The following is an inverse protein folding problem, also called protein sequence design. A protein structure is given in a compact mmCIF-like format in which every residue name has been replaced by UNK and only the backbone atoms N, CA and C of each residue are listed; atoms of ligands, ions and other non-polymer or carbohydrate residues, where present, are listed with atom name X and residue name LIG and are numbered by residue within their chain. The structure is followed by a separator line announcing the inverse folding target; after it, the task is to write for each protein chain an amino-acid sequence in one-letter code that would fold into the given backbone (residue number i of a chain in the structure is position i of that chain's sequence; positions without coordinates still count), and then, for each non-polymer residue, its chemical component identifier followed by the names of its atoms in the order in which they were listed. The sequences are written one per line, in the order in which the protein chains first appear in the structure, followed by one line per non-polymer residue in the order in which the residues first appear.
data_IF_734900024898
#
_entry.id   IF_734900024898
#
_cell.length_a   1.000
_cell.length_b   1.000
_cell.length_c   1.000
_cell.angle_alpha   90.00
_cell.angle_beta   90.00
_cell.angle_gamma   90.00
#
_symmetry.space_group_name_H-M   'P 1'
#
loop_
_entity.id
_entity.type
_entity.pdbx_description
1 polymer ?
#
# COMPACT_ATOMS: atom_id res chain seq x y z
N UNK A 1 2.72 14.66 0.52
CA UNK A 1 3.36 13.18 -0.17
C UNK A 1 2.45 12.52 -0.52
N UNK A 2 1.97 11.50 -1.19
CA UNK A 2 1.25 10.42 -1.32
C UNK A 2 2.09 8.97 -1.39
N UNK A 3 1.33 7.58 -0.90
CA UNK A 3 2.17 6.45 -0.55
C UNK A 3 1.62 5.39 -0.90
N UNK A 4 2.39 4.54 -2.07
CA UNK A 4 1.40 3.40 -2.06
C UNK A 4 1.82 2.64 -1.07
N UNK A 5 1.01 1.85 -0.14
CA UNK A 5 1.39 0.88 0.48
C UNK A 5 1.17 -0.60 0.14
N UNK A 6 2.73 -1.34 0.87
CA UNK A 6 2.35 -2.18 0.09
C UNK A 6 3.48 -3.39 0.88
N UNK A 7 3.92 -4.68 0.72
CA UNK A 7 4.53 -5.45 1.45
C UNK A 7 5.78 -6.89 1.04
N UNK A 8 6.45 -7.42 1.75
CA UNK A 8 7.71 -7.96 1.15
C UNK A 8 7.20 -8.85 -0.03
N UNK A 9 5.80 -9.98 -0.03
CA UNK A 9 5.66 -10.42 -0.58
C UNK A 9 5.08 -10.36 -2.55
N UNK A 10 5.56 -8.70 -2.56
CA UNK A 10 5.02 -7.60 -3.64
C UNK A 10 6.19 -7.14 -4.17
N UNK A 11 7.01 -6.39 -2.84
CA UNK A 11 8.30 -5.39 -3.20
C UNK A 11 8.73 -5.74 -4.09
N UNK A 12 9.19 -7.42 -4.39
CA UNK A 12 9.67 -8.00 -5.70
C UNK A 12 9.65 -7.41 -6.71
N UNK A 13 8.08 -8.03 -7.01
CA UNK A 13 7.87 -8.02 -8.51
C UNK A 13 7.50 -6.31 -8.86
N UNK A 14 6.96 -5.70 -7.85
CA UNK A 14 6.75 -3.92 -8.20
C UNK A 14 8.45 -3.41 -8.60
N UNK A 15 9.62 -4.22 -7.80
CA UNK A 15 11.11 -3.49 -8.45
C UNK A 15 11.93 -4.23 -9.54
N UNK A 16 11.19 -5.12 -9.90
CA UNK A 16 11.46 -5.78 -10.99
C UNK A 16 10.89 -5.59 -12.47
N UNK A 17 9.23 -5.14 -12.34
CA UNK A 17 8.72 -4.49 -13.49
C UNK A 17 9.01 -3.48 -13.31
N UNK A 18 9.38 -2.29 -12.44
CA UNK A 18 9.20 -0.88 -12.31
C UNK A 18 7.99 -0.31 -12.58
N UNK A 19 6.92 -0.75 -11.86
CA UNK A 19 5.68 -0.10 -12.51
C UNK A 19 4.96 -0.58 -11.62
N UNK A 20 4.06 0.27 -10.79
CA UNK A 20 3.03 0.23 -9.82
C UNK A 20 2.20 -0.22 -11.17
N UNK A 21 1.11 -2.03 -10.97
CA UNK A 21 -0.36 -1.94 -11.92
C UNK A 21 -1.10 -1.70 -11.40
N UNK A 22 -2.52 -1.32 -11.88
CA UNK A 22 -3.61 -1.10 -11.24
C UNK A 22 -4.15 -1.95 -10.77
N UNK A 23 -4.56 -2.70 -9.70
CA UNK A 23 -5.19 -3.94 -9.24
C UNK A 23 -6.79 -3.50 -8.70
N UNK A 24 -7.42 -4.73 -9.09
CA UNK A 24 -8.83 -4.97 -8.82
C UNK A 24 -9.03 -4.87 -6.51
N UNK A 25 -9.73 -4.05 -6.43
CA UNK A 25 -10.07 -4.20 -4.82
C UNK A 25 -10.42 -5.25 -4.25
N UNK A 26 -11.32 -6.64 -5.51
CA UNK A 26 -11.70 -7.61 -5.03
C UNK A 26 -13.44 -7.13 -4.42
N UNK A 27 -13.90 -5.52 -4.82
CA UNK A 27 -15.11 -5.68 -4.56
C UNK A 27 -16.00 -5.63 -5.89
N UNK A 28 -15.37 -5.59 -6.94
CA UNK A 28 -15.55 -5.33 -8.39
C UNK A 28 -16.31 -4.30 -8.71
N UNK A 29 -16.57 -3.06 -7.37
CA UNK A 29 -17.07 -1.90 -7.51
C UNK A 29 -16.45 -1.15 -8.07
N UNK A 30 -14.90 -0.89 -8.02
CA UNK A 30 -14.37 -0.05 -8.16
C UNK A 30 -13.11 -0.53 -9.69
N UNK A 31 -12.52 0.27 -10.86
CA UNK A 31 -12.00 0.00 -11.74
C UNK A 31 -11.08 -0.51 -11.01
N UNK A 32 -9.98 -1.57 -11.36
CA UNK A 32 -8.75 -1.63 -11.21
C UNK A 32 -7.62 -0.39 -10.81
N UNK A 33 -7.23 -0.10 -10.11
CA UNK A 33 -6.79 1.28 -9.57
C UNK A 33 -5.06 1.01 -8.51
N UNK A 34 -4.09 2.08 -8.97
CA UNK A 34 -2.81 1.86 -7.98
C UNK A 34 -3.74 2.98 -6.94
N UNK A 35 -3.55 2.60 -5.52
CA UNK A 35 -3.81 3.12 -4.27
C UNK A 35 -2.64 3.89 -3.50
N UNK A 36 -3.22 5.04 -2.97
CA UNK A 36 -2.40 5.86 -2.66
C UNK A 36 -2.97 6.34 -1.24
N UNK A 37 -2.42 6.78 -0.10
CA UNK A 37 -2.61 7.68 0.70
C UNK A 37 -1.90 8.96 1.32
N UNK A 38 -2.31 9.71 1.81
CA UNK A 38 -1.48 10.82 2.65
C UNK A 38 -1.23 10.42 4.09
N UNK A 39 -1.63 9.35 4.70
CA UNK A 39 -1.37 8.95 6.19
C UNK A 39 0.00 8.81 5.85
N UNK A 40 1.03 8.81 7.12
CA UNK A 40 2.79 8.97 6.76
C UNK A 40 2.79 8.12 7.82
N UNK A 41 1.74 7.08 8.40
CA UNK A 41 2.06 6.25 9.43
C UNK A 41 1.60 4.51 8.61
N UNK A 42 1.07 4.19 8.29
CA UNK A 42 0.55 2.97 7.57
C UNK A 42 -0.97 3.35 7.49
N UNK A 43 -1.61 2.77 6.34
CA UNK A 43 -2.70 2.83 5.81
C UNK A 43 -3.36 1.81 6.35
N UNK A 44 -4.16 1.52 7.40
CA UNK A 44 -4.93 0.35 7.48
C UNK A 44 -5.82 -0.28 6.73
N UNK A 45 -6.12 -0.07 5.53
CA UNK A 45 -6.69 -0.74 4.17
C UNK A 45 -6.02 -1.69 3.75
N UNK A 46 -4.72 -1.34 3.40
CA UNK A 46 -3.74 -1.72 3.12
C UNK A 46 -3.16 -3.34 3.62
N UNK A 47 -3.63 -3.33 4.72
CA UNK A 47 -3.21 -4.87 5.71
C UNK A 47 -4.14 -5.90 4.97
N UNK A 48 -3.53 -7.12 5.26
CA UNK A 48 -3.15 -8.46 4.22
C UNK A 48 -4.42 -9.18 4.89
N UNK A 49 -5.19 -9.99 3.99
CA UNK A 49 -5.87 -11.37 4.73
C UNK A 49 -4.78 -12.74 4.71
N UNK A 50 -4.82 -13.15 5.40
CA UNK A 50 -3.99 -14.71 5.20
C UNK A 50 -4.58 -15.87 5.57
N UNK A 51 -4.60 -16.67 4.81
CA UNK A 51 -5.21 -17.86 5.50
C UNK A 51 -4.78 -18.83 5.91
N UNK A 52 -5.49 -19.38 7.16
CA UNK A 52 -5.09 -20.55 7.78
C UNK A 52 -4.78 -21.82 7.04
N UNK A 53 -4.24 -22.77 7.91
CA UNK A 53 -4.24 -24.18 7.39
C UNK A 53 -5.64 -24.95 7.29
N UNK A 54 -6.31 -24.89 8.70
CA UNK A 54 -7.96 -25.23 8.73
C UNK A 54 -8.82 -24.29 7.64
N UNK A 55 -8.82 -23.85 6.75
CA UNK A 55 -8.71 -22.69 5.78
C UNK A 55 -9.78 -21.84 6.13
N UNK A 56 -9.77 -20.88 7.51
CA UNK A 56 -10.26 -19.96 7.39
C UNK A 56 -9.36 -18.43 7.80
N UNK A 57 -9.57 -17.20 7.28
CA UNK A 57 -9.22 -16.03 6.67
C UNK A 57 -8.70 -15.40 8.33
N UNK A 58 -7.45 -14.77 8.46
CA UNK A 58 -7.23 -13.95 9.66
C UNK A 58 -7.09 -12.63 8.80
N UNK A 59 -7.84 -11.35 9.11
CA UNK A 59 -7.69 -10.23 8.59
C UNK A 59 -6.63 -9.27 9.47
N UNK A 60 -5.48 -9.53 8.63
CA UNK A 60 -4.46 -8.68 9.86
C UNK A 60 -4.76 -7.17 9.90
N UNK A 61 -3.89 -7.03 11.35
CA UNK A 61 -3.21 -5.53 11.32
C UNK A 61 -2.31 -5.37 11.16
N UNK A 62 -1.74 -4.29 11.21
CA UNK A 62 -0.21 -3.72 10.80
C UNK A 62 0.68 -4.75 11.21
N UNK A 63 1.34 -4.72 12.36
CA UNK A 63 1.82 -6.05 12.97
C UNK A 63 2.10 -7.39 12.15
N UNK A 64 0.60 -8.47 12.15
CA UNK A 64 0.57 -9.22 11.51
C UNK A 64 1.12 -9.25 9.72
N UNK A 65 0.68 -7.88 9.48
CA UNK A 65 0.92 -8.11 8.11
C UNK A 65 2.73 -7.99 7.73
N UNK A 66 2.88 -7.35 8.29
CA UNK A 66 4.88 -7.13 8.67
C UNK A 66 4.94 -8.36 9.03
N UNK A 67 4.74 -9.09 10.16
CA UNK A 67 4.92 -10.41 10.30
C UNK A 67 4.92 -11.07 9.14
N UNK A 68 3.86 -11.42 8.95
CA UNK A 68 3.04 -12.44 7.94
C UNK A 68 3.23 -12.20 6.70
N UNK A 69 3.46 -11.02 5.56
CA UNK A 69 4.01 -10.82 4.40
C UNK A 69 5.24 -10.16 4.15
N UNK A 70 6.70 -10.45 5.13
CA UNK A 70 7.69 -10.05 5.17
C UNK A 70 8.06 -9.04 4.86
N UNK A 71 7.66 -8.15 5.68
CA UNK A 71 7.36 -6.47 6.04
C UNK A 71 6.61 -5.52 5.56
N UNK A 72 6.91 -4.50 5.79
CA UNK A 72 5.88 -3.35 5.20
C UNK A 72 6.77 -1.93 4.63
N UNK A 73 6.23 -1.91 2.92
CA UNK A 73 6.77 -1.12 1.94
C UNK A 73 6.06 -0.10 1.94
N UNK A 74 6.63 0.93 1.45
CA UNK A 74 5.86 2.18 0.76
C UNK A 74 6.65 3.01 -0.32
N UNK A 75 6.00 3.06 -1.39
CA UNK A 75 6.79 4.15 -2.35
C UNK A 75 5.95 5.20 -2.50
N UNK A 76 6.96 6.32 -2.09
CA UNK A 76 6.48 7.76 -2.63
C UNK A 76 6.77 7.88 -4.19
N UNK A 77 5.53 8.82 -4.54
CA UNK A 77 5.52 9.10 -5.84
C UNK A 77 5.52 10.76 -6.04
N UNK A 78 6.24 11.16 -7.04
CA UNK A 78 5.77 12.55 -7.24
C UNK A 78 4.23 13.06 -7.54
N UNK A 79 4.46 14.43 -6.80
CA UNK A 79 3.66 15.41 -6.60
C UNK A 79 2.80 15.30 -8.06
N UNK A 80 3.14 15.52 -8.77
CA UNK A 80 3.07 15.61 -10.48
C UNK A 80 2.21 14.44 -10.70
N UNK A 81 2.39 13.18 -10.23
CA UNK A 81 1.64 12.23 -10.98
C UNK A 81 -0.12 12.39 -10.63
N UNK A 82 -0.60 12.17 -12.02
CA UNK A 82 -1.96 11.95 -12.11
C UNK A 82 -2.43 11.05 -11.25
N UNK A 83 -2.76 11.31 -9.84
CA UNK A 83 -3.43 10.96 -9.17
C UNK A 83 -4.98 11.70 -8.50
N UNK A 84 -6.29 10.61 -8.58
CA UNK A 84 -7.35 11.12 -8.06
C UNK A 84 -7.81 11.16 -6.66
N UNK A 85 -8.29 12.05 -5.97
CA UNK A 85 -9.34 12.03 -5.03
C UNK A 85 -10.17 10.70 -4.73
N UNK A 86 -10.15 9.40 -3.62
CA UNK A 86 -11.01 9.14 -3.66
C UNK A 86 -12.60 9.32 -3.86
N UNK A 87 -13.09 10.37 -3.66
CA UNK A 87 -14.51 10.65 -4.18
C UNK A 87 -14.49 11.04 -5.71
N UNK A 88 -13.51 11.44 -6.33
CA UNK A 88 -13.61 11.42 -7.69
C UNK A 88 -13.43 10.64 -8.17
N UNK A 89 -13.23 9.54 -8.11
CA UNK A 89 -12.48 8.18 -8.45
C UNK A 89 -14.05 7.12 -8.05
N UNK A 90 -14.56 7.72 -7.31
CA UNK A 90 -15.93 7.05 -6.96
C UNK A 90 -17.26 7.40 -7.67
N UNK A 91 -17.00 8.68 -7.54
CA UNK A 91 -18.28 9.42 -9.06
C UNK A 91 -17.47 8.95 -10.22
N UNK A 92 -16.74 9.01 -10.37
CA UNK A 92 -16.12 8.61 -11.89
C UNK A 92 -16.33 6.91 -12.27
N UNK A 93 -16.41 6.10 -11.21
CA UNK A 93 -17.12 4.43 -11.27
C UNK A 93 -18.28 4.57 -10.39
N UNK A 94 -19.31 5.48 -11.22
CA UNK A 94 -20.83 5.31 -10.63
C UNK A 94 -20.74 5.09 -8.93
N UNK A 95 -20.04 4.66 -8.31
CA UNK A 95 -20.28 4.51 -6.99
C UNK A 95 -21.59 5.14 -6.54
N UNK A 96 -22.55 4.43 -5.91
CA UNK A 96 -24.24 5.13 -5.39
C UNK A 96 -23.62 5.75 -3.94
N UNK A 97 -23.69 7.30 -3.74
CA UNK A 97 -23.88 7.87 -2.30
C UNK A 97 -24.11 6.90 -1.21
N UNK A 98 -25.04 5.80 -1.51
CA UNK A 98 -25.06 4.73 0.20
C UNK A 98 -24.21 4.06 0.07
N UNK A 99 -23.38 3.63 -0.77
CA UNK A 99 -22.38 2.25 -1.17
C UNK A 99 -21.19 2.87 -0.56
N UNK A 100 -21.09 4.01 -1.05
CA UNK A 100 -19.65 4.93 -0.57
C UNK A 100 -20.09 5.54 0.86
N UNK A 101 -20.94 5.59 1.36
CA UNK A 101 -20.85 6.15 2.93
C UNK A 101 -20.49 4.97 3.61
N UNK A 102 -20.94 4.05 2.98
CA UNK A 102 -20.51 2.07 3.54
C UNK A 102 -19.21 1.80 3.79
N UNK A 103 -18.35 2.05 2.54
CA UNK A 103 -17.19 1.83 1.86
C UNK A 103 -15.94 2.81 3.48
N UNK A 104 -16.52 3.97 3.26
CA UNK A 104 -16.01 5.18 4.10
C UNK A 104 -15.97 4.79 5.71
N UNK A 105 -17.68 4.31 6.05
CA UNK A 105 -17.70 3.97 7.33
C UNK A 105 -16.91 2.68 8.12
N UNK A 106 -16.94 1.74 6.75
CA UNK A 106 -15.75 0.40 7.32
C UNK A 106 -14.83 0.56 7.49
N UNK A 107 -13.90 1.47 6.42
CA UNK A 107 -12.41 2.59 6.44
C UNK A 107 -12.16 2.94 7.71
N UNK A 108 -13.13 3.73 8.58
CA UNK A 108 -12.97 4.44 9.37
C UNK A 108 -12.60 3.75 11.21
N UNK A 109 -13.75 2.78 10.87
CA UNK A 109 -13.29 1.69 11.70
C UNK A 109 -12.27 0.64 11.76
N UNK A 110 -11.95 0.49 10.45
CA UNK A 110 -10.17 -0.08 10.18
C UNK A 110 -9.19 0.70 11.16
N UNK A 111 -9.42 2.10 11.18
CA UNK A 111 -8.10 2.79 11.44
C UNK A 111 -8.15 4.40 10.75
N UNK A 112 -8.86 3.86 9.13
CA UNK A 112 -8.26 4.30 7.97
C UNK A 112 -9.05 5.45 7.76
N UNK A 113 -8.43 6.87 7.43
CA UNK A 113 -9.16 8.02 6.28
C UNK A 113 -9.58 8.29 5.30
N UNK A 114 -10.85 7.80 4.76
CA UNK A 114 -11.13 7.96 3.18
C UNK A 114 -10.33 9.20 2.57
N UNK A 115 -10.70 10.78 3.35
CA UNK A 115 -10.28 11.81 2.99
C UNK A 115 -8.29 11.60 2.23
N UNK A 116 -8.08 11.38 2.97
CA UNK A 116 -6.26 10.72 2.76
C UNK A 116 -6.28 9.71 1.21
N UNK A 117 -7.16 9.29 0.66
CA UNK A 117 -6.98 7.74 -0.28
C UNK A 117 -7.12 9.06 -1.47
N UNK A 118 -6.00 8.18 -2.33
CA UNK A 118 -5.99 8.50 -3.95
C UNK A 118 -5.72 7.75 -4.77
N UNK A 119 -6.34 7.39 -6.09
CA UNK A 119 -5.59 6.45 -6.66
C UNK A 119 -5.52 7.25 -7.67
N UNK A 120 -4.90 5.96 -9.40
CA UNK A 120 -4.74 6.04 -10.63
C UNK A 120 -5.28 5.39 -11.17
N UNK A 121 -6.06 5.45 -12.22
CA UNK A 121 -6.30 4.48 -13.07
C UNK A 121 -5.45 3.94 -13.95
N UNK A 122 -4.06 4.54 -14.27
CA UNK A 122 -3.51 4.17 -15.13
C UNK A 122 -1.90 3.75 -14.50
N UNK A 123 -0.90 2.75 -14.78
CA UNK A 123 0.00 2.73 -14.15
C UNK A 123 1.10 3.52 -13.88
N UNK A 124 1.74 3.45 -12.84
CA UNK A 124 2.65 4.61 -12.10
C UNK A 124 4.34 3.66 -12.57
N UNK A 125 4.85 4.57 -13.51
CA UNK A 125 6.26 4.28 -13.70
C UNK A 125 7.26 4.40 -12.59
N UNK A 126 8.52 3.56 -12.22
CA UNK A 126 9.32 3.77 -11.94
C UNK A 126 10.22 5.36 -11.44
N UNK A 127 9.93 5.78 -12.77
CA UNK A 127 11.04 7.59 -13.13
C UNK A 127 9.91 8.43 -12.10
N UNK A 128 8.47 7.72 -11.37
CA UNK A 128 7.50 9.01 -10.74
C UNK A 128 7.77 8.35 -9.50
N UNK A 129 8.20 7.67 -8.66
CA UNK A 129 9.09 6.94 -7.73
C UNK A 129 9.93 8.24 -6.83
N UNK A 130 9.78 8.86 -6.07
CA UNK A 130 10.87 9.76 -5.00
C UNK A 130 11.40 8.90 -4.44
N UNK A 131 10.84 8.06 -3.14
CA UNK A 131 11.65 6.99 -2.42
C UNK A 131 10.37 5.65 -2.34
N UNK A 132 11.53 4.98 -1.93
CA UNK A 132 10.88 3.48 -1.77
C UNK A 132 11.39 3.23 0.06
N UNK A 133 10.97 2.30 0.72
CA UNK A 133 11.02 2.71 2.29
C UNK A 133 10.65 1.45 2.66
N UNK A 134 11.15 1.00 4.04
CA UNK A 134 10.97 -0.41 4.61
C UNK A 134 10.20 -0.01 6.01
N UNK A 135 9.44 -0.22 6.22
CA UNK A 135 9.29 -0.24 7.67
C UNK A 135 10.15 -1.42 8.65
N UNK A 136 10.95 -0.21 9.68
CA UNK A 136 12.11 -1.24 10.90
C UNK A 136 11.78 -1.45 12.13
N UNK A 137 10.22 -1.67 11.97
CA UNK A 137 9.89 -1.38 13.42
C UNK A 137 9.56 -0.25 14.22
N UNK A 138 10.36 0.66 14.29
CA UNK A 138 10.33 2.19 14.46
C UNK A 138 10.03 3.46 13.56
N UNK A 139 10.77 3.29 12.62
CA UNK A 139 10.61 4.41 11.58
C UNK A 139 10.33 4.10 9.88
N UNK A 140 10.42 4.39 9.01
CA UNK A 140 10.43 4.44 7.43
C UNK A 140 12.17 4.41 7.03
N UNK A 141 12.51 3.23 6.75
CA UNK A 141 14.18 3.84 6.08
C UNK A 141 14.00 3.07 4.40
N UNK A 142 14.99 4.30 3.45
CA UNK A 142 15.28 4.00 2.66
C UNK A 142 15.80 2.41 2.22
N UNK A 143 15.35 1.31 1.67
CA UNK A 143 15.54 0.37 0.86
C UNK A 143 16.99 0.42 0.30
N UNK A 144 17.66 1.33 -0.13
CA UNK A 144 19.25 1.44 -0.14
C UNK A 144 19.66 1.53 0.68
N UNK A 145 19.62 2.29 1.76
CA UNK A 145 20.18 1.86 3.51
C UNK A 145 20.11 0.84 3.93
N UNK A 146 18.45 0.36 3.89
CA UNK A 146 18.66 -1.50 4.79
C UNK A 146 19.65 -2.23 3.84
N UNK A 147 20.09 -2.20 2.47
CA UNK A 147 20.53 -3.43 1.67
C UNK A 147 21.75 -3.62 2.68
N UNK A 148 22.61 -1.59 2.17
CA UNK A 148 23.63 -1.88 3.65
C UNK A 148 24.00 -2.40 4.51
N UNK A 149 22.61 -1.68 5.46
CA UNK A 149 22.64 -2.09 6.98
C UNK A 149 22.95 -3.84 7.26
N UNK A 150 22.17 -4.62 6.27
CA UNK A 150 22.65 -6.10 6.63
C UNK A 150 24.12 -6.86 6.02
N UNK A 151 24.54 -6.06 4.86
CA UNK A 151 25.92 -6.54 4.28
C UNK A 151 26.68 -6.31 5.49
N UNK A 152 26.52 -5.34 6.17
CA UNK A 152 27.65 -4.39 7.60
C UNK A 152 27.53 -5.67 8.73
N UNK A 153 26.47 -6.00 8.84
CA UNK A 153 25.49 -7.41 9.64
C UNK A 153 26.72 -8.32 9.41
N UNK A 154 26.01 -8.86 8.26
CA UNK A 154 26.86 -10.29 7.96
C UNK A 154 28.33 -10.19 7.85
N UNK A 155 29.21 -9.72 7.51
CA UNK A 155 30.90 -9.15 7.70
C UNK A 155 31.08 -9.00 9.06
N UNK A 156 29.99 -8.48 10.16
CA UNK A 156 30.99 -8.17 11.49
C UNK A 156 30.51 -10.04 12.51
N UNK A 157 29.57 -10.90 11.86
CA UNK A 157 29.44 -12.24 12.29
C UNK A 157 29.99 -12.91 11.73
N UNK A 158 30.83 -13.07 10.72
CA UNK A 158 31.68 -13.77 9.61
C UNK A 158 33.16 -13.68 10.24
#
# INVERSE_FOLDING_TARGET
MKWHYTNGRRIDSILGSGVLKPSADGSGRIRPAVWFSTNEHWEETANRSVRHINGSYLRCDREQTDMYCDGLFRLEVDVACDVLPWRELAAMCGIRQGDLLKIESLARRLGSDPQQWYASLRPIGRQDWTAIERWNGFAWEPVEAFALAQAVTTRLAG
#
